data_IF_624634396603
#
_entry.id   IF_624634396603
#
_cell.length_a   1.000
_cell.length_b   1.000
_cell.length_c   1.000
_cell.angle_alpha   90.00
_cell.angle_beta   90.00
_cell.angle_gamma   90.00
#
_symmetry.space_group_name_H-M   'P 1'
#
loop_
_entity.id
_entity.type
_entity.pdbx_description
1 polymer ?
#
# COMPACT_ATOMS: atom_id res chain seq x y z
N UNK A 1 -1.93 -23.32 -23.04
CA UNK A 1 -2.46 -23.20 -21.64
C UNK A 1 -3.33 -22.89 -21.15
N UNK A 2 -5.08 -22.90 -21.10
CA UNK A 2 -5.93 -22.47 -21.36
C UNK A 2 -6.12 -22.45 -19.20
N UNK A 3 -6.30 -21.33 -18.62
CA UNK A 3 -5.99 -21.60 -17.65
C UNK A 3 -8.10 -21.02 -17.33
N UNK A 4 -8.89 -21.77 -16.05
CA UNK A 4 -10.32 -22.07 -16.03
C UNK A 4 -10.59 -21.01 -16.71
N UNK A 5 -11.78 -21.59 -17.33
CA UNK A 5 -12.72 -20.29 -18.48
C UNK A 5 -13.92 -19.98 -17.37
N UNK A 6 -13.32 -19.63 -16.43
CA UNK A 6 -14.61 -18.57 -15.22
C UNK A 6 -14.73 -17.28 -16.06
N UNK A 7 -14.04 -17.41 -17.55
CA UNK A 7 -14.72 -16.44 -18.16
C UNK A 7 -13.99 -14.89 -17.44
N UNK A 8 -14.97 -13.77 -17.99
CA UNK A 8 -14.34 -12.67 -17.65
C UNK A 8 -14.09 -12.38 -16.17
N UNK A 9 -14.45 -13.23 -15.14
CA UNK A 9 -14.79 -13.10 -13.30
C UNK A 9 -13.01 -13.60 -13.61
N UNK A 10 -12.46 -14.59 -14.04
CA UNK A 10 -10.85 -15.13 -13.84
C UNK A 10 -10.15 -13.89 -14.89
N UNK A 11 -10.46 -13.63 -15.56
CA UNK A 11 -9.35 -12.75 -16.79
C UNK A 11 -9.76 -11.05 -14.89
N UNK A 12 -10.67 -10.29 -14.79
CA UNK A 12 -11.06 -10.00 -13.94
C UNK A 12 -9.81 -9.61 -12.81
N UNK A 13 -10.03 -11.15 -12.38
CA UNK A 13 -9.25 -11.36 -11.19
C UNK A 13 -7.48 -11.31 -11.53
N UNK A 14 -6.72 -11.55 -12.27
CA UNK A 14 -6.00 -11.33 -13.08
C UNK A 14 -5.53 -10.40 -13.00
N UNK A 15 -6.36 -9.42 -14.00
CA UNK A 15 -6.22 -8.19 -13.70
C UNK A 15 -5.49 -7.21 -12.50
N UNK A 16 -6.86 -7.84 -11.84
CA UNK A 16 -6.64 -6.99 -10.50
C UNK A 16 -5.37 -6.90 -9.80
N UNK A 17 -4.34 -8.20 -9.94
CA UNK A 17 -3.65 -8.52 -9.31
C UNK A 17 -2.71 -8.11 -9.56
N UNK A 18 -2.50 -8.42 -11.22
CA UNK A 18 -1.50 -7.47 -11.99
C UNK A 18 -1.41 -5.70 -11.50
N UNK A 19 -2.47 -5.08 -11.48
CA UNK A 19 -2.68 -3.98 -11.25
C UNK A 19 -1.72 -3.48 -9.46
N UNK A 20 -2.13 -4.83 -8.39
CA UNK A 20 -1.80 -4.49 -7.37
C UNK A 20 -0.59 -4.56 -7.38
N UNK A 21 0.23 -5.55 -7.87
CA UNK A 21 1.73 -5.61 -8.23
C UNK A 21 2.28 -4.61 -8.86
N UNK A 22 2.26 -3.67 -9.18
CA UNK A 22 2.43 -2.79 -10.39
C UNK A 22 2.40 -1.65 -9.00
N UNK A 23 1.08 -1.54 -8.66
CA UNK A 23 1.19 -0.37 -7.39
C UNK A 23 2.39 -0.44 -6.32
N UNK A 24 2.34 -2.23 -6.08
CA UNK A 24 3.10 -1.78 -4.59
C UNK A 24 4.55 -1.58 -4.91
N UNK A 25 5.26 -1.99 -6.09
CA UNK A 25 6.32 -1.69 -6.98
C UNK A 25 6.76 -0.41 -6.79
N UNK A 26 5.25 0.12 -7.18
CA UNK A 26 5.43 1.86 -7.18
C UNK A 26 5.80 2.49 -5.90
N UNK A 27 5.17 1.86 -4.82
CA UNK A 27 5.34 2.19 -3.30
C UNK A 27 6.45 1.72 -2.83
N UNK A 28 7.35 0.64 -3.49
CA UNK A 28 8.83 0.12 -2.90
C UNK A 28 9.68 1.12 -2.97
N UNK A 29 9.32 1.78 -4.99
CA UNK A 29 10.59 2.20 -5.34
C UNK A 29 10.56 4.27 -4.50
N UNK A 30 9.09 4.52 -4.56
CA UNK A 30 9.13 5.47 -3.91
C UNK A 30 9.38 5.70 -2.58
N UNK A 31 9.28 4.49 -1.75
CA UNK A 31 9.81 4.39 -0.24
C UNK A 31 11.05 4.22 0.22
N UNK A 32 11.91 3.76 -0.67
CA UNK A 32 13.00 3.32 -0.98
C UNK A 32 14.23 4.43 -1.44
N UNK A 33 13.58 5.27 -2.43
CA UNK A 33 14.02 6.76 -2.45
C UNK A 33 14.29 7.66 -1.47
N UNK A 34 12.90 7.98 -0.62
CA UNK A 34 13.11 8.25 1.03
C UNK A 34 13.67 8.21 1.54
N UNK A 35 13.97 6.60 1.72
CA UNK A 35 15.50 5.74 2.70
C UNK A 35 16.24 6.97 2.62
N UNK A 36 16.50 6.27 1.28
CA UNK A 36 17.91 6.75 0.80
C UNK A 36 18.50 8.41 1.25
N UNK A 37 17.49 9.61 0.61
CA UNK A 37 17.25 10.75 1.39
C UNK A 37 17.70 10.67 2.96
N UNK A 38 16.98 10.04 3.68
CA UNK A 38 16.67 9.95 4.91
C UNK A 38 18.23 9.76 5.84
N UNK A 39 19.31 8.83 4.91
CA UNK A 39 20.39 8.14 4.87
C UNK A 39 21.89 8.78 4.54
N UNK A 40 20.93 9.44 3.54
CA UNK A 40 22.21 10.63 2.79
C UNK A 40 22.46 12.00 3.92
N UNK A 41 21.28 12.29 4.82
CA UNK A 41 21.29 13.50 5.66
C UNK A 41 21.64 12.71 6.65
N UNK A 42 22.67 11.74 7.67
CA UNK A 42 23.04 11.12 8.74
C UNK A 42 21.66 10.44 9.45
N UNK A 43 20.44 10.43 9.06
CA UNK A 43 19.52 10.16 10.19
C UNK A 43 18.75 9.47 10.10
N UNK A 44 18.45 8.45 10.63
CA UNK A 44 18.24 6.32 10.79
C UNK A 44 16.66 6.93 10.38
N UNK A 45 16.59 5.68 9.88
CA UNK A 45 14.80 5.62 9.12
C UNK A 45 14.12 5.35 10.10
N UNK A 46 12.61 6.19 9.98
CA UNK A 46 11.76 6.34 10.28
C UNK A 46 11.01 4.78 10.43
N UNK A 47 10.93 4.16 11.91
CA UNK A 47 10.30 3.08 11.81
C UNK A 47 8.78 2.11 11.14
N UNK A 48 7.89 3.42 11.08
CA UNK A 48 6.53 3.62 9.73
C UNK A 48 7.04 3.33 8.42
N UNK A 49 8.25 4.05 7.88
CA UNK A 49 8.43 3.69 6.84
C UNK A 49 9.19 2.16 6.48
N UNK A 50 9.92 1.67 7.77
CA UNK A 50 10.64 0.43 7.46
C UNK A 50 9.03 -1.10 7.48
N UNK A 51 8.44 -0.01 7.95
CA UNK A 51 7.12 -1.26 8.46
C UNK A 51 6.66 -1.30 7.42
N UNK A 52 6.27 -0.15 6.66
CA UNK A 52 5.37 -0.25 5.52
C UNK A 52 6.11 -0.58 4.16
N UNK A 53 7.47 -0.80 4.16
CA UNK A 53 8.34 -1.52 3.15
C UNK A 53 8.02 -3.10 3.65
N UNK A 54 8.13 -3.73 4.82
CA UNK A 54 7.92 -4.95 5.26
C UNK A 54 6.44 -5.41 4.02
N UNK A 55 5.59 -4.63 4.91
CA UNK A 55 4.17 -4.94 4.29
C UNK A 55 4.02 -5.37 2.86
N UNK A 56 4.84 -4.19 2.25
CA UNK A 56 4.39 -4.35 0.79
C UNK A 56 5.62 -5.15 0.14
N UNK A 57 6.67 -5.64 1.04
CA UNK A 57 7.19 -6.67 0.38
C UNK A 57 6.46 -8.27 0.27
N UNK A 58 6.22 -8.56 1.49
CA UNK A 58 5.33 -9.54 1.69
C UNK A 58 4.13 -9.71 1.27
N UNK A 59 3.05 -8.46 0.63
CA UNK A 59 2.21 -8.44 -0.47
C UNK A 59 2.52 -8.82 -1.94
N UNK A 60 3.65 -8.57 -2.26
CA UNK A 60 4.07 -9.22 -3.58
C UNK A 60 4.24 -10.28 -3.51
N UNK A 61 4.86 -10.77 -3.28
CA UNK A 61 5.58 -12.38 -2.46
C UNK A 61 4.12 -12.98 -2.83
N UNK A 62 3.02 -12.51 -1.73
CA UNK A 62 1.28 -13.06 -1.45
C UNK A 62 0.64 -13.19 -2.65
N UNK A 63 0.82 -11.83 -3.88
CA UNK A 63 0.04 -11.30 -5.06
C UNK A 63 1.09 -12.69 -6.29
N UNK A 64 1.96 -12.59 -5.85
CA UNK A 64 2.81 -13.49 -6.77
C UNK A 64 2.42 -14.98 -6.94
N UNK A 65 2.45 -15.97 -5.55
CA UNK A 65 2.03 -16.94 -4.77
C UNK A 65 0.49 -17.23 -5.84
N UNK A 66 -0.33 -16.56 -5.61
CA UNK A 66 -1.61 -16.23 -5.64
C UNK A 66 -2.09 -16.11 -7.21
N UNK A 67 -1.00 -15.69 -8.17
CA UNK A 67 -1.20 -15.72 -9.44
C UNK A 67 -0.65 -17.03 -9.96
N UNK A 68 0.16 -17.81 -9.55
CA UNK A 68 0.22 -19.06 -9.58
C UNK A 68 -0.27 -20.16 -9.63
N UNK A 69 -1.02 -20.26 -8.48
CA UNK A 69 -1.97 -20.82 -7.69
C UNK A 69 -3.18 -20.61 -8.36
N UNK A 70 -3.56 -19.90 -9.24
CA UNK A 70 -4.63 -19.80 -9.64
C UNK A 70 -4.53 -19.78 -11.31
N UNK A 71 -3.47 -20.08 -11.90
CA UNK A 71 -2.97 -20.43 -12.93
C UNK A 71 -3.12 -21.90 -12.66
N UNK A 72 -2.54 -22.32 -11.73
CA UNK A 72 -2.51 -23.93 -11.28
C UNK A 72 -4.01 -24.57 -11.20
N UNK A 73 -5.29 -23.76 -11.07
CA UNK A 73 -6.49 -23.98 -11.06
C UNK A 73 -6.52 -24.46 -8.93
N UNK A 74 -5.81 -24.72 -8.54
CA UNK A 74 -5.51 -25.28 -7.21
C UNK A 74 -5.59 -24.10 -6.12
N UNK A 75 -6.27 -22.92 -6.75
CA UNK A 75 -5.94 -21.74 -5.03
C UNK A 75 -7.57 -22.06 -4.62
N UNK A 76 -7.66 -22.14 -3.17
CA UNK A 76 -8.79 -22.76 -2.41
C UNK A 76 -9.61 -20.88 -1.93
N UNK A 77 -10.18 -20.28 -2.99
CA UNK A 77 -10.56 -19.38 -3.30
C UNK A 77 -11.26 -18.87 -2.13
N UNK A 78 -11.81 -19.27 -1.08
CA UNK A 78 -12.32 -18.85 0.68
C UNK A 78 -11.46 -18.48 1.79
N UNK A 79 -10.10 -19.14 1.35
CA UNK A 79 -8.88 -18.96 1.69
C UNK A 79 -8.31 -17.73 1.28
N UNK A 80 -8.41 -17.93 0.09
CA UNK A 80 -7.61 -16.75 -0.76
C UNK A 80 -8.55 -15.41 -0.38
N UNK A 81 -9.61 -14.77 -0.10
CA UNK A 81 -10.79 -14.02 0.38
C UNK A 81 -10.23 -13.72 1.79
N UNK A 82 -9.70 -14.64 2.64
CA UNK A 82 -8.96 -14.46 4.01
C UNK A 82 -7.99 -13.85 4.12
N UNK A 83 -7.23 -14.16 3.21
CA UNK A 83 -5.48 -13.62 3.01
C UNK A 83 -6.04 -11.90 2.48
N UNK A 84 -6.36 -12.42 1.36
CA UNK A 84 -7.12 -10.39 1.10
C UNK A 84 -7.20 -9.62 2.15
N UNK A 85 -8.51 -10.00 2.39
CA UNK A 85 -8.96 -9.48 3.99
C UNK A 85 -8.22 -9.23 4.73
N UNK A 86 -6.60 -10.08 4.97
CA UNK A 86 -5.71 -9.72 6.42
C UNK A 86 -4.91 -8.56 5.95
N UNK A 87 -4.49 -8.41 4.52
CA UNK A 87 -3.67 -7.58 3.30
C UNK A 87 -4.46 -6.37 3.35
N UNK A 88 -5.57 -6.33 3.47
CA UNK A 88 -6.63 -5.11 3.13
C UNK A 88 -6.10 -4.40 5.35
N UNK A 89 -6.90 -5.11 5.77
CA UNK A 89 -6.30 -4.91 7.29
C UNK A 89 -4.85 -4.12 6.96
N UNK A 90 -3.95 -4.80 7.01
CA UNK A 90 -2.48 -4.65 7.43
C UNK A 90 -2.69 -3.29 6.53
N UNK A 91 -2.57 -3.08 5.25
CA UNK A 91 -2.77 -1.83 4.44
C UNK A 91 -3.61 -0.73 4.70
N UNK A 92 -4.71 -0.82 5.52
CA UNK A 92 -5.79 0.36 6.50
C UNK A 92 -4.94 1.05 7.11
N UNK A 93 -3.84 -0.18 8.44
CA UNK A 93 -2.96 0.54 9.64
C UNK A 93 -1.91 1.28 8.78
N UNK A 94 -1.32 0.76 7.83
CA UNK A 94 -0.41 1.59 7.05
C UNK A 94 -0.86 2.44 6.74
N UNK A 95 -2.40 2.85 5.90
CA UNK A 95 -2.74 4.51 5.34
C UNK A 95 -3.13 5.16 6.64
N UNK A 96 -3.76 4.53 7.56
CA UNK A 96 -3.71 5.69 8.76
C UNK A 96 -2.36 6.21 9.63
N UNK A 97 -1.53 5.30 9.64
CA UNK A 97 -0.35 5.85 10.39
C UNK A 97 0.51 6.63 9.75
N UNK A 98 0.61 6.44 8.25
CA UNK A 98 1.27 7.78 7.21
C UNK A 98 0.35 8.38 6.70
N UNK A 99 -0.67 8.44 6.61
CA UNK A 99 -1.84 9.40 6.01
C UNK A 99 -2.36 10.62 7.41
N UNK A 100 -2.16 10.38 8.57
CA UNK A 100 -2.19 11.22 9.70
C UNK A 100 -1.49 12.69 9.42
N UNK A 101 0.21 12.67 9.33
CA UNK A 101 0.91 13.86 9.11
C UNK A 101 0.46 14.17 8.01
N UNK A 102 0.11 13.75 6.65
CA UNK A 102 0.14 13.87 5.71
C UNK A 102 -1.20 14.91 5.37
N UNK A 103 -2.21 14.65 5.98
CA UNK A 103 -3.84 15.50 5.63
C UNK A 103 -3.74 16.62 6.39
N UNK A 104 -2.31 17.18 7.02
CA UNK A 104 -2.27 18.48 7.05
C UNK A 104 -1.19 19.18 6.56
N UNK A 105 -0.42 18.77 6.17
CA UNK A 105 0.58 19.35 5.10
C UNK A 105 0.09 19.96 3.88
N UNK A 106 0.51 21.49 3.68
CA UNK A 106 0.30 21.89 2.51
C UNK A 106 2.02 21.78 1.61
N UNK A 107 2.09 21.21 0.65
CA UNK A 107 3.46 20.36 -0.09
C UNK A 107 3.97 22.11 -0.65
N UNK A 108 2.55 22.85 -1.16
CA UNK A 108 3.37 24.13 -2.00
C UNK A 108 4.19 25.21 -1.35
N UNK A 109 3.95 25.12 0.42
CA UNK A 109 4.92 26.30 1.11
C UNK A 109 5.90 25.74 1.39
N UNK A 110 6.65 24.13 1.39
CA UNK A 110 7.87 23.79 1.84
C UNK A 110 8.83 24.30 0.49
N UNK A 111 9.32 24.87 1.17
CA UNK A 111 11.00 24.88 0.42
C UNK A 111 10.52 26.46 -0.13
N UNK A 112 9.87 26.97 0.09
CA UNK A 112 9.92 28.50 -0.76
C UNK A 112 10.80 29.54 0.01
N UNK A 113 12.12 29.73 -0.34
CA UNK A 113 13.28 30.60 0.18
C UNK A 113 12.72 32.20 0.36
N UNK A 114 12.33 32.60 1.70
CA UNK A 114 12.03 33.85 1.66
C UNK A 114 11.72 33.73 3.41
N UNK A 115 11.47 33.03 3.85
CA UNK A 115 10.92 32.82 5.53
C UNK A 115 11.62 31.50 6.33
N UNK A 116 13.41 31.48 6.31
CA UNK A 116 14.23 30.95 7.07
C UNK A 116 13.48 30.50 8.62
N UNK A 117 12.59 30.93 8.89
CA UNK A 117 12.04 31.49 10.26
C UNK A 117 10.66 30.34 10.19
N UNK A 118 10.11 29.96 9.11
CA UNK A 118 8.57 29.40 9.02
C UNK A 118 8.86 27.82 9.14
N UNK A 119 9.66 27.10 8.04
CA UNK A 119 9.91 26.42 8.04
C UNK A 119 10.42 25.29 9.53
N UNK A 120 11.05 26.50 10.69
CA UNK A 120 11.38 25.87 11.63
C UNK A 120 10.23 25.64 12.43
N UNK A 121 9.02 27.19 12.44
CA UNK A 121 7.43 27.39 12.95
C UNK A 121 6.81 26.35 12.66
N UNK A 122 6.57 26.02 11.26
CA UNK A 122 5.79 24.77 10.47
C UNK A 122 6.03 23.19 11.50
N UNK A 123 7.39 22.86 11.25
CA UNK A 123 7.53 21.73 11.73
C UNK A 123 8.18 21.53 13.22
N UNK A 124 7.75 22.72 14.15
CA UNK A 124 7.38 22.55 15.49
C UNK A 124 6.17 22.74 15.77
N UNK A 125 4.83 23.98 14.88
CA UNK A 125 3.51 23.56 15.31
C UNK A 125 3.33 21.89 15.00
N UNK A 126 3.76 21.28 13.83
CA UNK A 126 3.27 19.46 13.62
C UNK A 126 3.62 19.18 14.63
N UNK A 127 5.09 18.94 15.21
CA UNK A 127 5.80 18.44 16.45
C UNK A 127 4.65 18.68 17.54
N UNK A 128 4.58 19.78 18.00
CA UNK A 128 3.61 19.89 18.78
C UNK A 128 2.32 18.89 18.67
N UNK A 129 1.43 18.87 18.10
CA UNK A 129 0.41 18.27 17.59
C UNK A 129 0.38 17.13 17.62
N UNK A 130 1.78 16.46 17.00
CA UNK A 130 2.19 15.10 16.91
C UNK A 130 2.42 14.48 18.09
N UNK A 131 3.31 15.53 19.48
CA UNK A 131 3.65 14.63 20.81
C UNK A 131 2.41 14.59 21.61
N UNK A 132 1.41 15.16 21.41
CA UNK A 132 -0.50 14.92 21.85
C UNK A 132 -0.43 13.73 21.07
N UNK A 133 -0.50 13.37 20.66
CA UNK A 133 -0.83 11.67 19.82
C UNK A 133 0.13 10.47 19.76
N UNK A 134 1.10 10.76 20.22
CA UNK A 134 2.12 9.69 20.19
C UNK A 134 2.90 9.45 19.24
N UNK A 135 3.00 9.71 18.43
CA UNK A 135 4.31 9.75 17.08
C UNK A 135 5.05 9.90 17.16
N UNK A 136 6.03 9.06 16.71
CA UNK A 136 7.69 9.35 16.70
C UNK A 136 7.97 10.86 16.08
N UNK A 137 8.99 11.83 16.62
CA UNK A 137 9.40 12.54 16.33
C UNK A 137 10.04 12.78 15.23
N UNK A 138 10.91 11.93 14.84
CA UNK A 138 11.77 11.75 13.43
C UNK A 138 11.21 11.50 12.20
N UNK A 139 9.79 10.84 11.96
CA UNK A 139 9.08 10.58 10.56
C UNK A 139 8.82 12.35 10.10
N UNK A 140 7.85 12.97 11.04
CA UNK A 140 7.27 14.14 11.21
C UNK A 140 8.19 15.47 10.80
N UNK A 141 9.28 15.18 11.08
CA UNK A 141 10.23 16.24 10.55
C UNK A 141 10.80 16.03 9.05
N UNK A 142 10.39 15.08 8.28
CA UNK A 142 11.37 14.97 7.50
C UNK A 142 9.89 14.65 6.04
N UNK A 143 8.92 14.50 6.15
CA UNK A 143 8.01 14.70 5.08
C UNK A 143 7.80 16.31 4.46
N UNK A 144 8.42 17.12 5.50
CA UNK A 144 8.21 18.95 4.79
C UNK A 144 9.64 18.91 4.66
N UNK A 145 10.77 18.40 4.68
CA UNK A 145 12.05 18.70 4.24
C UNK A 145 12.20 19.60 2.84
N UNK A 146 11.32 18.93 1.73
CA UNK A 146 11.19 19.08 0.58
C UNK A 146 10.10 19.56 -0.08
N UNK A 147 9.63 20.16 -0.74
CA UNK A 147 8.55 19.81 -2.02
C UNK A 147 8.14 18.17 -2.70
N UNK A 148 9.21 18.44 -3.36
CA UNK A 148 9.96 16.82 -3.62
C UNK A 148 9.23 15.30 -2.75
N UNK A 149 10.16 15.53 -2.26
CA UNK A 149 9.69 14.43 -0.46
C UNK A 149 8.35 14.70 -0.10
N UNK A 150 7.56 15.63 0.13
CA UNK A 150 6.35 15.41 0.62
C UNK A 150 5.64 15.33 -0.38
N UNK A 151 5.66 15.66 -1.88
CA UNK A 151 4.82 14.79 -2.88
C UNK A 151 4.76 13.58 -2.65
N UNK A 152 5.97 13.04 -2.71
CA UNK A 152 6.34 11.17 -2.81
C UNK A 152 5.81 10.83 -2.04
N UNK A 153 5.81 10.95 -0.64
CA UNK A 153 4.80 10.88 0.69
C UNK A 153 3.44 10.52 0.62
N UNK A 154 2.76 11.56 -0.18
CA UNK A 154 1.72 11.61 -0.74
C UNK A 154 1.09 10.80 -1.62
N UNK A 155 2.31 10.29 -2.63
CA UNK A 155 1.53 9.96 -3.54
C UNK A 155 2.04 8.09 -2.37
N UNK A 156 2.44 7.95 -1.75
CA UNK A 156 2.89 6.98 -0.92
C UNK A 156 1.43 6.66 -0.13
N UNK A 157 0.98 7.71 -0.07
CA UNK A 157 -0.28 7.26 0.92
C UNK A 157 -1.43 7.32 -0.28
N UNK A 158 -1.64 7.89 -1.05
CA UNK A 158 -2.73 8.24 -2.31
C UNK A 158 -2.50 6.15 -3.19
N UNK A 159 -1.32 5.71 -2.98
CA UNK A 159 -1.25 4.34 -3.87
C UNK A 159 -1.77 3.59 -1.90
N UNK A 160 -1.07 3.45 -1.30
CA UNK A 160 -1.62 2.53 -0.21
C UNK A 160 -3.64 2.31 -0.49
N UNK A 161 -4.00 3.96 -0.40
CA UNK A 161 -5.56 3.58 -0.06
C UNK A 161 -6.11 3.10 -1.63
N UNK A 162 -5.48 3.16 -2.82
CA UNK A 162 -5.78 1.94 -3.91
C UNK A 162 -5.68 0.98 -4.36
N UNK A 163 -4.58 0.79 -3.08
CA UNK A 163 -4.15 -0.91 -2.80
C UNK A 163 -5.48 -1.24 -2.35
N UNK A 164 -5.50 -0.41 -0.94
CA UNK A 164 -6.74 -0.87 -0.15
C UNK A 164 -8.12 -1.43 -0.96
N UNK A 165 -8.57 -0.93 -2.09
CA UNK A 165 -9.63 -0.43 -2.71
C UNK A 165 -9.21 -2.04 -4.12
N UNK A 166 -8.24 -2.35 -4.28
CA UNK A 166 -7.70 -3.09 -5.31
C UNK A 166 -8.22 -4.60 -4.47
N UNK A 167 -7.85 -5.14 -3.15
CA UNK A 167 -7.96 -5.62 -2.14
C UNK A 167 -8.70 -6.10 -1.92
N UNK A 168 -9.83 -5.39 -1.72
CA UNK A 168 -11.29 -5.33 -1.68
C UNK A 168 -12.48 -5.83 -2.99
N UNK A 169 -11.72 -5.50 -3.63
CA UNK A 169 -12.26 -5.56 -5.19
C UNK A 169 -11.88 -7.15 -5.09
N UNK A 170 -10.26 -7.77 -5.42
CA UNK A 170 -9.88 -9.31 -5.63
C UNK A 170 -10.73 -9.84 -4.52
N UNK A 171 -10.90 -9.45 -3.01
CA UNK A 171 -11.76 -10.54 -2.46
C UNK A 171 -13.17 -10.41 -2.66
N UNK A 172 -14.03 -9.53 -3.27
CA UNK A 172 -15.10 -9.57 -3.91
C UNK A 172 -14.96 -10.27 -5.43
N UNK A 173 -14.09 -10.48 -6.14
CA UNK A 173 -14.27 -11.55 -7.62
C UNK A 173 -13.69 -12.87 -6.53
N UNK A 174 -12.89 -12.94 -5.53
CA UNK A 174 -12.94 -14.52 -4.98
C UNK A 174 -13.73 -15.35 -4.30
N UNK A 175 -14.87 -13.93 -3.94
CA UNK A 175 -16.30 -14.92 -2.93
C UNK A 175 -17.21 -15.52 -4.63
N UNK A 176 -17.29 -14.43 -5.11
CA UNK A 176 -17.98 -15.00 -6.95
C UNK A 176 -17.38 -15.96 -7.69
N UNK A 177 -16.10 -15.76 -7.43
CA UNK A 177 -15.72 -17.11 -7.97
C UNK A 177 -15.72 -18.60 -6.98
N UNK A 178 -15.69 -18.39 -6.03
CA UNK A 178 -16.04 -19.10 -5.06
C UNK A 178 -17.47 -19.76 -4.72
N UNK A 179 -18.23 -18.89 -5.02
CA UNK A 179 -20.10 -18.96 -5.27
C UNK A 179 -20.09 -19.76 -6.28
N UNK A 180 -19.56 -19.70 -7.44
CA UNK A 180 -19.80 -20.35 -8.92
C UNK A 180 -19.23 -21.62 -8.83
N UNK A 181 -18.07 -21.65 -8.31
CA UNK A 181 -16.99 -23.05 -7.89
C UNK A 181 -18.08 -24.05 -7.43
N UNK A 182 -18.48 -23.29 -6.44
CA UNK A 182 -20.31 -24.19 -5.53
C UNK A 182 -21.52 -24.67 -6.66
N UNK A 183 -21.57 -23.97 -7.40
CA UNK A 183 -23.08 -24.01 -8.75
C UNK A 183 -22.50 -24.76 -9.77
N UNK A 184 -21.17 -25.07 -10.28
CA UNK A 184 -20.62 -25.89 -11.43
C UNK A 184 -20.87 -27.50 -11.06
N UNK A 185 -21.63 -28.19 -10.99
CA UNK A 185 -21.20 -29.22 -10.61
C UNK A 185 -19.65 -30.18 -11.26
N UNK A 186 -18.83 -30.25 -10.92
CA UNK A 186 -17.02 -31.12 -11.49
C UNK A 186 -18.12 -32.15 -12.18
N UNK A 187 -16.91 -31.65 -13.56
CA UNK A 187 -17.07 -32.35 -14.91
C UNK A 187 -17.03 -34.01 -14.75
N UNK A 188 -16.19 -34.53 -13.69
CA UNK A 188 -16.10 -36.04 -14.00
C UNK A 188 -17.25 -36.52 -13.54
N UNK A 189 -18.54 -36.00 -13.08
CA UNK A 189 -19.71 -36.92 -13.13
C UNK A 189 -20.70 -36.81 -14.11
N UNK A 190 -20.31 -36.94 -15.18
CA UNK A 190 -21.37 -36.56 -16.42
C UNK A 190 -20.83 -37.94 -17.65
#
# INVERSE_FOLDING_TARGET
MAGPDYGALGATFKIVRLLQVISLLGCIGMAANFISEMVSQNNSPSEELVGTLSVTCIAILYCAITVILHIDNILPYLINTGMDGLMLIALSVVAIVVGKPLSYLNCQVVGTSSVAESASQLSSQVKDTFNKQGGKVVYSNWIGASKTTCYEMKAVWGLSIALCILFAFSAMCSVCLWRRSKTVPPKDMA
#
